data_IF_871151576014
#
_entry.id   IF_871151576014
#
_cell.length_a   1.000
_cell.length_b   1.000
_cell.length_c   1.000
_cell.angle_alpha   90.00
_cell.angle_beta   90.00
_cell.angle_gamma   90.00
#
_symmetry.space_group_name_H-M   'P 1'
#
loop_
_entity.id
_entity.type
_entity.pdbx_description
1 polymer ?
#
# COMPACT_ATOMS: atom_id res chain seq x y z
N UNK A 1 -6.61 75.57 -28.17
CA UNK A 1 -6.92 74.00 -27.65
C UNK A 1 -5.97 73.43 -27.35
N UNK A 2 -5.66 73.30 -26.11
CA UNK A 2 -4.36 72.87 -25.68
C UNK A 2 -4.81 71.12 -25.81
N UNK A 3 -4.26 70.36 -26.03
CA UNK A 3 -4.78 68.58 -25.89
C UNK A 3 -4.43 68.08 -24.94
N UNK A 4 -5.03 67.76 -24.02
CA UNK A 4 -4.74 66.51 -23.20
C UNK A 4 -4.29 65.46 -23.72
N UNK A 5 -2.85 64.96 -23.33
CA UNK A 5 -2.99 63.48 -23.31
C UNK A 5 -3.29 62.62 -22.41
N UNK A 6 -4.59 62.04 -22.54
CA UNK A 6 -4.74 61.01 -21.59
C UNK A 6 -3.83 59.98 -21.87
N UNK A 7 -2.71 59.85 -20.60
CA UNK A 7 -1.86 58.76 -20.75
C UNK A 7 -2.88 57.60 -20.31
N UNK A 8 -2.85 56.67 -20.62
CA UNK A 8 -3.67 55.05 -20.26
C UNK A 8 -2.67 54.93 -19.49
N UNK A 9 -2.40 54.13 -18.34
CA UNK A 9 -1.73 53.60 -17.67
C UNK A 9 -2.32 52.21 -17.64
N UNK A 10 -1.49 51.23 -18.00
CA UNK A 10 -2.12 50.17 -18.09
C UNK A 10 -1.69 49.64 -17.09
N UNK A 11 -2.82 48.63 -16.01
CA UNK A 11 -2.16 48.00 -15.03
C UNK A 11 -2.44 46.72 -15.18
N UNK A 12 -1.36 45.84 -15.49
CA UNK A 12 -1.55 44.63 -15.05
C UNK A 12 -1.70 43.71 -14.02
N UNK A 13 -2.22 43.16 -13.02
CA UNK A 13 -2.55 42.09 -12.29
C UNK A 13 -2.42 40.62 -12.66
N UNK A 14 -1.36 40.01 -13.15
CA UNK A 14 -1.12 38.85 -13.01
C UNK A 14 -1.90 37.90 -11.65
N UNK A 15 -2.54 37.15 -11.93
CA UNK A 15 -3.28 36.47 -11.07
C UNK A 15 -2.73 34.77 -11.48
N UNK A 16 -2.07 34.46 -10.43
CA UNK A 16 -0.97 33.25 -9.93
C UNK A 16 -2.06 32.64 -9.11
N UNK A 17 -2.79 31.48 -9.26
CA UNK A 17 -3.36 30.72 -8.76
C UNK A 17 -2.96 29.85 -7.75
N UNK A 18 -3.11 30.49 -6.29
CA UNK A 18 -2.83 30.02 -5.05
C UNK A 18 -3.13 28.50 -4.92
N UNK A 19 -2.45 27.16 -5.00
CA UNK A 19 -2.87 26.01 -4.88
C UNK A 19 -2.63 25.38 -3.22
N UNK A 20 -3.34 24.65 -2.93
CA UNK A 20 -2.95 23.79 -1.79
C UNK A 20 -3.03 22.09 -2.12
N UNK A 21 -2.76 21.52 -0.77
CA UNK A 21 -2.35 20.04 -0.87
C UNK A 21 -3.69 19.45 0.31
N UNK A 22 -3.55 17.83 0.26
CA UNK A 22 -3.99 17.21 1.42
C UNK A 22 -3.36 15.85 1.67
N UNK A 23 -3.36 15.84 3.09
CA UNK A 23 -2.81 14.28 2.92
C UNK A 23 -4.20 13.38 4.07
N UNK A 24 -4.39 12.20 3.22
CA UNK A 24 -5.42 11.67 4.50
C UNK A 24 -4.15 10.17 4.97
N UNK A 25 -4.68 10.11 5.95
CA UNK A 25 -4.61 8.81 6.40
C UNK A 25 -4.58 7.65 6.87
N UNK A 26 -4.95 6.95 6.54
CA UNK A 26 -5.56 5.55 6.57
C UNK A 26 -5.43 4.70 7.97
N UNK A 27 -6.36 4.25 8.57
CA UNK A 27 -6.11 3.47 10.00
C UNK A 27 -7.11 2.61 10.01
N UNK A 28 -7.05 1.22 10.72
CA UNK A 28 -7.67 0.59 11.40
C UNK A 28 -8.39 1.05 12.36
N UNK A 29 -9.98 0.27 11.87
CA UNK A 29 -11.09 1.14 13.25
C UNK A 29 -10.46 0.61 14.92
N UNK A 30 -10.43 -0.40 14.77
CA UNK A 30 -10.16 -0.64 16.82
C UNK A 30 -9.24 -0.53 17.48
N UNK A 31 -7.93 -0.56 16.00
CA UNK A 31 -6.78 -0.13 16.67
C UNK A 31 -6.36 0.91 16.70
N UNK A 32 -6.21 1.68 15.74
CA UNK A 32 -5.86 3.28 15.11
C UNK A 32 -4.56 2.88 14.37
N UNK A 33 -3.88 1.72 14.25
CA UNK A 33 -2.73 1.39 13.32
C UNK A 33 -2.77 1.84 12.02
N UNK A 34 -2.04 2.43 11.16
CA UNK A 34 -1.77 2.60 9.94
C UNK A 34 -2.14 1.61 9.39
N UNK A 35 -2.23 1.97 7.95
CA UNK A 35 -2.84 1.03 6.40
C UNK A 35 -2.61 1.01 5.68
N UNK A 36 -1.53 0.07 4.98
CA UNK A 36 -0.71 0.46 3.20
C UNK A 36 -1.90 0.18 2.59
N UNK A 37 -1.79 0.03 1.48
CA UNK A 37 -2.20 -0.45 -0.03
C UNK A 37 -3.96 -0.22 -0.33
N UNK A 38 -4.77 1.00 0.70
CA UNK A 38 -5.71 1.25 0.05
C UNK A 38 -5.90 1.97 -1.23
N UNK A 39 -6.91 1.92 -1.84
CA UNK A 39 -6.58 2.87 -3.22
C UNK A 39 -8.29 3.48 -2.90
N UNK A 40 -7.75 4.98 -3.65
CA UNK A 40 -8.65 5.73 -3.68
C UNK A 40 -9.17 6.50 -4.82
N UNK A 41 -10.31 7.47 -5.20
CA UNK A 41 -10.71 8.32 -6.18
C UNK A 41 -10.52 9.52 -5.43
N UNK A 42 -9.77 10.70 -5.73
CA UNK A 42 -10.14 11.89 -5.94
C UNK A 42 -11.21 12.51 -6.35
N UNK A 43 -12.25 12.86 -5.67
CA UNK A 43 -13.97 13.73 -6.73
C UNK A 43 -13.71 15.18 -6.26
N UNK A 44 -14.51 15.76 -7.04
CA UNK A 44 -15.08 17.00 -7.05
C UNK A 44 -16.09 16.83 -6.00
N UNK A 45 -17.04 18.06 -5.28
CA UNK A 45 -17.76 18.37 -4.86
C UNK A 45 -19.33 17.45 -5.35
N UNK A 46 -19.38 17.53 -6.65
CA UNK A 46 -20.36 16.89 -7.59
C UNK A 46 -19.98 15.67 -7.89
N UNK A 47 -19.17 14.90 -7.42
CA UNK A 47 -18.77 13.14 -7.66
C UNK A 47 -17.51 13.24 -8.66
N UNK A 48 -18.15 14.00 -9.38
CA UNK A 48 -16.71 13.46 -10.62
C UNK A 48 -15.39 12.91 -10.20
N UNK A 49 -14.88 11.68 -10.80
CA UNK A 49 -13.34 11.65 -10.47
C UNK A 49 -12.48 12.51 -11.19
N UNK A 50 -11.80 13.16 -10.62
CA UNK A 50 -10.78 14.05 -10.76
C UNK A 50 -9.07 13.48 -11.16
N UNK A 51 -8.83 12.15 -10.03
CA UNK A 51 -7.68 11.47 -10.13
C UNK A 51 -8.70 9.87 -9.41
N UNK A 52 -7.74 8.71 -10.47
CA UNK A 52 -7.90 7.32 -9.89
C UNK A 52 -6.63 6.76 -9.54
N UNK A 53 -6.91 5.73 -8.74
CA UNK A 53 -5.35 4.90 -8.36
C UNK A 53 -4.74 5.32 -7.01
N UNK A 54 -4.89 6.67 -6.73
CA UNK A 54 -4.16 7.14 -5.50
C UNK A 54 -4.15 6.06 -4.23
N UNK A 55 -2.66 5.36 -3.94
CA UNK A 55 -2.72 4.33 -2.71
C UNK A 55 -2.44 5.05 -1.85
N UNK A 56 -2.29 4.04 -0.11
CA UNK A 56 -1.72 4.65 0.71
C UNK A 56 -0.43 3.69 0.48
N UNK A 57 0.74 4.94 1.06
CA UNK A 57 2.03 4.38 1.09
C UNK A 57 2.11 3.18 2.52
N UNK A 58 3.45 2.91 2.67
CA UNK A 58 4.16 1.79 4.06
C UNK A 58 3.31 2.38 4.97
N UNK A 59 3.29 4.13 5.48
CA UNK A 59 3.07 4.60 6.58
C UNK A 59 1.90 5.07 6.40
N UNK A 60 0.72 4.12 5.57
CA UNK A 60 -1.01 4.39 5.69
C UNK A 60 -1.18 5.68 5.03
N UNK A 61 -0.63 6.72 4.54
CA UNK A 61 -0.42 8.14 4.27
C UNK A 61 -0.67 7.91 2.21
N UNK A 62 -1.83 9.02 2.25
CA UNK A 62 -1.84 9.53 0.85
C UNK A 62 -1.90 10.93 0.71
N UNK A 63 -1.04 10.95 -0.33
CA UNK A 63 -0.93 12.79 -0.54
C UNK A 63 -1.17 13.18 -1.74
N UNK A 64 -1.95 14.53 -2.05
CA UNK A 64 -2.17 15.06 -3.18
C UNK A 64 -1.68 16.35 -2.90
N UNK A 65 -1.10 17.02 -4.08
CA UNK A 65 -0.78 18.43 -3.98
C UNK A 65 -1.07 19.15 -5.16
N UNK A 66 -1.52 20.35 -5.49
CA UNK A 66 -1.58 21.74 -6.30
C UNK A 66 -2.86 21.64 -6.65
N UNK A 67 -3.40 21.39 -5.83
CA UNK A 67 -5.19 21.52 -5.90
C UNK A 67 -5.50 23.03 -6.14
N UNK A 68 -6.20 23.22 -6.57
CA UNK A 68 -6.91 24.74 -6.44
C UNK A 68 -7.90 24.67 -5.60
N UNK A 69 -8.31 26.16 -5.42
CA UNK A 69 -9.26 26.11 -4.02
C UNK A 69 -10.51 25.45 -4.11
N UNK A 70 -10.90 25.04 -3.37
CA UNK A 70 -12.55 23.86 -3.80
C UNK A 70 -12.64 22.97 -2.89
N UNK A 71 -13.78 22.31 -2.83
CA UNK A 71 -14.40 21.08 -1.96
C UNK A 71 -14.12 20.03 -2.54
N UNK A 72 -13.44 19.20 -2.09
CA UNK A 72 -13.23 17.69 -2.38
C UNK A 72 -13.66 16.46 -2.03
N UNK A 73 -13.47 15.72 -2.29
CA UNK A 73 -13.67 13.75 -1.54
C UNK A 73 -12.64 12.94 -1.83
N UNK A 74 -12.13 12.38 -1.31
CA UNK A 74 -11.95 11.00 -1.54
C UNK A 74 -13.09 9.70 -1.13
N UNK A 75 -12.75 9.02 -2.24
CA UNK A 75 -13.65 7.96 -1.95
C UNK A 75 -12.83 6.55 -2.19
N UNK A 76 -13.05 5.64 -1.18
CA UNK A 76 -12.06 4.28 -1.38
C UNK A 76 -12.76 3.68 -2.33
N UNK A 77 -11.89 2.97 -3.13
CA UNK A 77 -11.98 1.55 -4.21
C UNK A 77 -11.82 0.66 -3.95
N UNK A 78 -10.86 0.38 -2.63
CA UNK A 78 -10.39 -0.58 -2.71
C UNK A 78 -9.66 -0.37 -1.44
N UNK A 79 -10.25 -1.36 -0.39
CA UNK A 79 -10.19 -1.41 0.71
C UNK A 79 -8.20 -2.59 0.83
N UNK A 80 -7.38 -2.38 2.22
CA UNK A 80 -6.20 -2.91 2.17
C UNK A 80 -6.76 -4.73 2.37
N UNK A 81 -5.87 -5.38 2.18
CA UNK A 81 -5.99 -6.46 2.15
C UNK A 81 -6.27 -7.34 3.73
N UNK A 82 -7.87 -7.94 4.12
CA UNK A 82 -8.58 -8.31 5.51
C UNK A 82 -9.03 -6.99 5.49
N UNK A 83 -9.55 -6.00 4.91
CA UNK A 83 -10.21 -5.18 5.29
C UNK A 83 -11.48 -5.08 5.11
N UNK A 84 -12.45 -4.85 5.59
CA UNK A 84 -13.84 -4.13 4.43
C UNK A 84 -13.79 -3.10 3.60
N UNK A 85 -14.43 -2.72 2.63
CA UNK A 85 -14.19 -1.36 1.66
C UNK A 85 -15.30 -0.51 2.22
N UNK A 86 -15.31 0.52 2.47
CA UNK A 86 -15.81 1.50 3.69
C UNK A 86 -15.90 2.85 2.61
N UNK A 87 -16.87 2.61 0.78
CA UNK A 87 -17.07 3.60 0.03
C UNK A 87 -17.49 5.24 0.15
N UNK A 88 -17.45 5.59 1.91
CA UNK A 88 -18.22 6.81 2.70
C UNK A 88 -17.67 7.74 1.94
N UNK A 89 -17.63 8.65 1.43
CA UNK A 89 -16.40 9.67 0.97
C UNK A 89 -16.15 10.54 2.08
N UNK A 90 -15.06 10.53 1.78
CA UNK A 90 -13.93 11.94 2.98
C UNK A 90 -13.73 12.93 2.43
N UNK A 91 -14.72 14.01 3.10
CA UNK A 91 -14.81 15.24 2.13
C UNK A 91 -13.79 16.11 3.34
N UNK A 92 -13.32 17.30 1.91
CA UNK A 92 -12.30 18.42 2.47
C UNK A 92 -12.45 19.37 1.74
N UNK A 93 -11.74 20.61 1.94
CA UNK A 93 -12.13 21.99 1.10
C UNK A 93 -10.48 22.40 1.48
N UNK A 94 -10.24 22.90 0.07
CA UNK A 94 -8.84 23.65 0.06
C UNK A 94 -9.05 25.38 -0.03
N UNK A 95 -8.89 26.36 0.89
CA UNK A 95 -9.23 27.42 1.47
C UNK A 95 -7.92 28.36 0.56
N UNK A 96 -8.80 29.07 -0.27
CA UNK A 96 -7.65 30.59 -1.27
C UNK A 96 -6.86 30.97 -0.02
N UNK A 97 -5.61 31.60 -0.24
CA UNK A 97 -4.65 32.07 0.78
C UNK A 97 -4.03 31.01 1.82
N UNK A 98 -4.09 30.08 1.64
CA UNK A 98 -3.82 29.12 2.99
C UNK A 98 -2.74 28.09 2.30
N UNK A 99 -1.84 28.29 1.39
CA UNK A 99 -1.08 27.59 0.46
C UNK A 99 0.39 26.89 1.63
N UNK A 100 0.78 27.19 2.23
CA UNK A 100 1.61 26.71 3.30
C UNK A 100 1.40 25.69 4.09
N UNK A 101 -0.23 25.40 4.15
CA UNK A 101 -1.23 24.47 5.11
C UNK A 101 -1.33 23.24 4.17
N UNK A 102 -0.90 22.26 4.92
CA UNK A 102 -1.42 20.72 4.29
C UNK A 102 -2.71 20.59 4.79
N UNK A 103 -3.69 20.04 4.45
CA UNK A 103 -5.13 19.96 4.96
C UNK A 103 -4.60 18.23 5.40
N UNK A 104 -5.17 17.87 6.31
CA UNK A 104 -5.22 16.60 6.84
C UNK A 104 -6.34 15.92 7.22
N UNK A 105 -6.89 14.61 6.59
CA UNK A 105 -8.23 14.03 6.72
C UNK A 105 -7.86 12.45 7.39
N UNK A 106 -8.60 11.60 7.91
CA UNK A 106 -8.65 10.24 8.15
C UNK A 106 -10.06 9.51 7.58
N UNK A 107 -9.01 8.43 7.41
CA UNK A 107 -10.42 7.17 6.93
C UNK A 107 -10.05 5.93 7.59
N UNK A 108 -10.58 5.19 8.39
CA UNK A 108 -11.11 3.90 8.76
C UNK A 108 -11.62 2.86 8.15
N UNK A 109 -11.12 1.79 8.30
CA UNK A 109 -11.73 0.67 8.02
C UNK A 109 -11.75 -0.59 9.11
N UNK A 110 -12.86 -1.55 8.48
CA UNK A 110 -12.86 -2.31 10.26
C UNK A 110 -12.37 -3.63 9.35
N UNK A 111 -11.23 -4.48 9.76
CA UNK A 111 -11.10 -6.03 10.18
C UNK A 111 -11.89 -6.93 9.42
N UNK A 112 -11.87 -7.56 8.65
CA UNK A 112 -13.10 -8.38 8.28
C UNK A 112 -12.14 -9.86 9.39
N UNK A 113 -13.61 -10.17 10.18
CA UNK A 113 -12.81 -11.09 11.20
C UNK A 113 -12.95 -12.50 10.47
N UNK A 114 -11.99 -13.25 11.36
CA UNK A 114 -11.96 -14.74 10.15
C UNK A 114 -13.25 -15.23 10.35
N UNK A 115 -13.44 -16.18 9.43
CA UNK A 115 -14.73 -16.71 9.56
C UNK A 115 -14.39 -18.31 10.48
N UNK A 116 -15.58 -18.11 11.52
CA UNK A 116 -14.86 -19.46 12.35
C UNK A 116 -14.73 -20.29 11.78
N UNK A 117 -13.73 -21.22 11.74
CA UNK A 117 -13.05 -22.43 11.49
C UNK A 117 -14.83 -23.61 12.04
N UNK A 118 -15.06 -24.72 10.78
CA UNK A 118 -16.33 -25.32 11.73
C UNK A 118 -15.04 -25.88 12.17
N UNK A 119 -14.96 -26.95 13.53
CA UNK A 119 -14.15 -27.82 14.39
C UNK A 119 -14.14 -28.85 12.92
N UNK A 120 -12.72 -28.94 12.30
CA UNK A 120 -12.34 -29.89 11.55
C UNK A 120 -12.64 -31.48 12.49
N UNK A 121 -13.52 -32.46 11.62
CA UNK A 121 -13.51 -33.42 12.21
C UNK A 121 -12.70 -34.37 12.36
N UNK A 122 -12.06 -34.67 13.61
CA UNK A 122 -11.11 -35.39 14.25
C UNK A 122 -10.20 -36.11 13.26
N UNK A 123 -9.52 -36.54 12.16
CA UNK A 123 -8.83 -37.42 11.67
C UNK A 123 -9.22 -39.06 12.23
N UNK A 124 -9.83 -39.90 11.94
CA UNK A 124 -10.13 -41.45 12.71
C UNK A 124 -8.94 -41.64 13.50
N UNK A 125 -8.77 -41.74 14.62
CA UNK A 125 -7.88 -42.72 15.09
C UNK A 125 -7.35 -43.48 14.86
N UNK A 126 -6.10 -44.15 14.15
CA UNK A 126 -5.59 -45.38 13.87
C UNK A 126 -6.23 -45.69 15.03
N UNK A 127 -6.91 -47.22 14.89
CA UNK A 127 -6.99 -48.55 15.60
C UNK A 127 -5.57 -49.21 16.17
N UNK A 128 -5.15 -48.35 17.20
CA UNK A 128 -4.05 -49.40 17.96
C UNK A 128 -4.20 -51.05 17.81
N UNK A 129 -3.22 -51.99 16.54
CA UNK A 129 -3.41 -53.00 17.22
C UNK A 129 -3.36 -53.45 18.28
N UNK A 130 -4.70 -53.37 18.94
CA UNK A 130 -4.27 -54.17 20.45
C UNK A 130 -3.36 -55.65 20.28
N UNK A 131 -1.88 -55.10 21.02
CA UNK A 131 -0.94 -56.29 20.78
C UNK A 131 -1.44 -57.03 21.86
N UNK A 132 -1.46 -58.49 21.80
CA UNK A 132 -2.14 -59.04 23.31
C UNK A 132 -0.57 -59.41 23.96
N UNK A 133 -1.38 -59.29 25.25
CA UNK A 133 0.30 -59.60 26.38
C UNK A 133 1.23 -60.47 25.90
N UNK A 134 2.27 -60.64 25.52
CA UNK A 134 3.88 -61.67 25.43
C UNK A 134 4.08 -61.96 26.65
N UNK A 135 4.29 -63.18 27.10
CA UNK A 135 4.47 -63.18 28.40
C UNK A 135 5.88 -63.00 28.64
N UNK A 136 5.59 -62.91 30.06
CA UNK A 136 7.42 -62.05 31.01
C UNK A 136 8.94 -62.65 30.49
N UNK A 137 9.60 -61.36 30.16
CA UNK A 137 10.98 -62.09 29.62
C UNK A 137 11.47 -62.39 30.79
N UNK A 138 12.48 -63.29 30.77
CA UNK A 138 13.69 -63.67 31.70
C UNK A 138 14.57 -63.12 31.36
N UNK A 139 15.62 -62.37 32.87
CA UNK A 139 16.42 -61.27 32.50
C UNK A 139 17.91 -61.68 31.95
N UNK A 140 18.48 -61.48 30.73
CA UNK A 140 20.16 -62.04 30.26
C UNK A 140 20.56 -60.83 30.38
N UNK A 141 21.53 -60.98 31.51
CA UNK A 141 22.71 -59.34 31.78
C UNK A 141 23.69 -58.79 30.48
N UNK A 142 24.20 -57.52 30.17
CA UNK A 142 24.82 -56.96 29.51
C UNK A 142 25.89 -57.43 29.14
N UNK A 143 25.97 -56.78 27.45
CA UNK A 143 27.65 -57.01 26.87
C UNK A 143 27.71 -55.31 26.55
N UNK A 144 28.77 -54.81 26.73
CA UNK A 144 29.27 -53.06 26.82
C UNK A 144 30.26 -53.39 25.36
N UNK A 145 29.99 -52.13 25.16
CA UNK A 145 31.33 -51.42 23.88
C UNK A 145 31.20 -51.56 22.47
N UNK A 146 31.41 -50.67 21.91
CA UNK A 146 32.32 -49.41 21.74
C UNK A 146 31.89 -48.91 20.41
N UNK A 147 33.20 -47.20 20.79
CA UNK A 147 32.80 -46.23 19.91
C UNK A 147 32.84 -46.09 18.64
N UNK A 148 32.73 -45.07 18.23
CA UNK A 148 33.24 -44.12 16.99
C UNK A 148 32.52 -42.89 15.99
N UNK A 149 32.28 -42.23 16.76
CA UNK A 149 33.50 -40.79 16.58
C UNK A 149 33.07 -40.62 14.83
N UNK A 150 32.17 -39.56 14.40
CA UNK A 150 33.31 -38.24 13.98
C UNK A 150 32.08 -37.27 12.86
N UNK A 151 32.72 -35.91 13.39
CA UNK A 151 32.32 -35.15 12.93
C UNK A 151 33.33 -34.12 11.91
N UNK A 152 33.11 -33.21 11.19
CA UNK A 152 32.13 -32.21 10.48
C UNK A 152 31.69 -31.66 9.11
N UNK A 153 30.58 -31.12 8.99
CA UNK A 153 30.38 -30.14 8.08
C UNK A 153 30.49 -30.24 6.64
N UNK A 154 29.16 -30.22 5.79
CA UNK A 154 29.28 -28.57 5.01
C UNK A 154 28.20 -29.24 3.98
N UNK A 155 27.54 -27.81 3.63
CA UNK A 155 25.93 -27.87 2.92
C UNK A 155 26.38 -27.87 1.28
N UNK A 156 25.86 -28.36 0.93
CA UNK A 156 24.91 -27.13 -0.64
C UNK A 156 23.57 -27.15 -0.16
N UNK A 157 23.02 -25.67 -0.67
CA UNK A 157 21.81 -25.62 -0.90
C UNK A 157 21.52 -26.20 -2.11
N UNK A 158 20.63 -27.02 -1.95
CA UNK A 158 19.63 -27.13 -3.54
C UNK A 158 18.29 -26.67 -3.41
N UNK A 159 18.07 -25.65 -4.05
CA UNK A 159 17.07 -25.44 -4.54
C UNK A 159 16.29 -25.78 -5.59
N UNK A 160 15.28 -26.40 -5.40
CA UNK A 160 14.18 -27.51 -6.08
C UNK A 160 13.42 -26.37 -6.39
N UNK A 161 13.65 -25.36 -7.59
CA UNK A 161 12.82 -24.56 -8.58
C UNK A 161 11.78 -25.55 -9.52
N UNK A 162 10.85 -25.43 -8.34
CA UNK A 162 9.49 -26.09 -9.36
C UNK A 162 9.28 -24.96 -10.48
N UNK A 163 8.54 -25.96 -11.74
CA UNK A 163 8.27 -24.83 -12.87
C UNK A 163 7.32 -24.28 -12.60
N UNK A 164 7.04 -22.98 -13.42
CA UNK A 164 5.91 -22.23 -13.65
C UNK A 164 4.74 -22.53 -13.70
N UNK A 165 3.26 -22.41 -13.47
CA UNK A 165 2.04 -22.65 -14.18
C UNK A 165 1.66 -22.00 -15.52
N UNK A 166 1.18 -22.28 -16.59
CA UNK A 166 0.78 -21.33 -17.24
C UNK A 166 0.08 -20.07 -17.02
N UNK A 167 0.05 -18.70 -16.82
CA UNK A 167 -0.09 -17.81 -15.93
C UNK A 167 0.29 -16.54 -15.73
N UNK A 168 1.59 -16.56 -15.89
CA UNK A 168 2.35 -15.84 -13.98
C UNK A 168 3.05 -14.89 -15.51
N UNK A 169 2.72 -13.64 -15.13
CA UNK A 169 3.92 -12.56 -15.94
C UNK A 169 4.28 -12.19 -14.62
N UNK A 170 5.18 -12.29 -13.87
CA UNK A 170 6.83 -11.77 -13.87
C UNK A 170 6.42 -10.41 -13.13
N UNK A 171 7.30 -10.82 -11.79
CA UNK A 171 8.12 -9.59 -10.99
C UNK A 171 9.87 -10.24 -11.83
N UNK A 172 10.34 -8.93 -12.42
CA UNK A 172 11.23 -8.49 -13.38
C UNK A 172 12.37 -7.69 -12.43
N UNK A 173 13.41 -8.35 -11.37
CA UNK A 173 14.46 -8.32 -11.41
C UNK A 173 15.44 -8.17 -11.99
N UNK A 174 16.10 -6.63 -12.76
CA UNK A 174 16.90 -6.88 -13.20
C UNK A 174 17.57 -6.54 -14.63
N UNK A 175 17.36 -5.23 -15.16
CA UNK A 175 18.01 -5.09 -16.39
C UNK A 175 17.36 -4.07 -17.97
N UNK A 176 17.34 -3.07 -17.91
CA UNK A 176 17.34 -2.68 -19.19
C UNK A 176 16.24 -1.73 -20.07
N UNK A 177 16.22 -1.05 -19.58
CA UNK A 177 15.75 0.52 -20.69
C UNK A 177 14.24 0.75 -21.13
N UNK A 178 13.92 1.96 -20.07
CA UNK A 178 12.90 2.83 -21.30
C UNK A 178 12.93 4.30 -20.84
N UNK A 179 12.96 4.71 -21.75
CA UNK A 179 13.13 6.27 -22.26
C UNK A 179 12.93 7.39 -21.57
N UNK A 180 13.48 8.17 -20.95
CA UNK A 180 13.37 9.38 -20.54
C UNK A 180 13.17 10.19 -22.12
N UNK A 181 12.20 10.83 -22.69
CA UNK A 181 11.27 12.26 -23.21
C UNK A 181 11.69 13.37 -21.83
N UNK A 182 13.15 13.91 -21.70
CA UNK A 182 12.74 15.31 -21.44
C UNK A 182 12.36 16.35 -23.03
N UNK A 183 11.35 16.78 -23.09
CA UNK A 183 11.06 18.41 -23.68
C UNK A 183 12.23 19.10 -23.10
N UNK A 184 12.79 19.74 -22.91
CA UNK A 184 13.20 21.35 -23.26
C UNK A 184 12.65 22.05 -24.03
N UNK A 185 11.51 22.76 -23.64
CA UNK A 185 11.10 24.03 -24.64
C UNK A 185 12.25 24.84 -23.92
N UNK A 186 13.30 25.38 -24.15
CA UNK A 186 14.29 26.71 -23.59
C UNK A 186 13.37 27.67 -24.20
N UNK A 187 12.69 28.87 -23.36
CA UNK A 187 12.73 30.34 -23.89
C UNK A 187 14.11 31.10 -23.18
N UNK A 188 15.15 31.58 -23.72
CA UNK A 188 16.06 32.24 -22.99
C UNK A 188 14.87 33.65 -23.52
N UNK A 189 14.93 34.17 -22.33
CA UNK A 189 14.67 36.21 -22.98
C UNK A 189 15.78 36.61 -21.69
N UNK A 190 16.54 37.04 -22.34
CA UNK A 190 17.52 38.15 -22.31
C UNK A 190 16.95 39.34 -21.78
N UNK A 191 16.26 40.11 -20.98
CA UNK A 191 16.54 41.46 -20.87
C UNK A 191 17.49 42.55 -20.19
N UNK A 192 18.11 43.07 -20.30
CA UNK A 192 19.56 44.14 -19.76
C UNK A 192 18.52 45.22 -18.90
#
# INVERSE_FOLDING_TARGET
VAGETDQVVKVTKENTLEVGSVELTKLDSATKATLAGATFELQDKEGNTLQTGLTTDENGVLKVTDLVPGTYQFVETKAPIGYELDTTPVSFEIVAGETDQIVKVTKENTLVPPTPVPPTPLPPVPYEPTVPPTKPEVPVTPKKTENSEDSPKTTPIRITQSLPKTGDTNSFAGLGVILIALSLSGLLLKRK
#
